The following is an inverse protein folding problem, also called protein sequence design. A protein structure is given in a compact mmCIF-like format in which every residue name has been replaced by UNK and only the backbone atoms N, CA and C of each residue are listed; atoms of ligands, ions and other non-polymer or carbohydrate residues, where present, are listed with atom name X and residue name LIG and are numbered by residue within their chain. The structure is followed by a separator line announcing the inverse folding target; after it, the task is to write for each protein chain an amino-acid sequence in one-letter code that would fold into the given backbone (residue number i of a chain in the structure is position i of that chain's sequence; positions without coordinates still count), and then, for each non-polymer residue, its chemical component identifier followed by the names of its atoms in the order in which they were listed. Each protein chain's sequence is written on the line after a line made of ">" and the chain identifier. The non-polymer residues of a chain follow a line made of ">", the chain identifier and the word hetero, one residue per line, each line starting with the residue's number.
data_IF_291589627889
#
_entry.id   IF_291589627889
#
_cell.length_a   1.000
_cell.length_b   1.000
_cell.length_c   1.000
_cell.angle_alpha   90.00
_cell.angle_beta   90.00
_cell.angle_gamma   90.00
#
_symmetry.space_group_name_H-M   'P 1'
#
loop_
_entity.id
_entity.type
_entity.pdbx_description
1 polymer ?
#
# COMPACT_ATOMS: atom_id res chain seq x y z
N UNK A 1 -1.91 -6.76 -5.42
CA UNK A 1 -2.08 -7.97 -4.47
C UNK A 1 -1.25 -8.81 -6.02
N UNK A 2 -0.74 -9.20 -5.35
CA UNK A 2 -0.22 -10.61 -6.46
C UNK A 2 -0.75 -11.69 -6.53
N UNK A 3 -0.93 -12.15 -7.23
CA UNK A 3 -1.72 -13.97 -7.50
C UNK A 3 -0.10 -14.54 -8.58
N UNK A 4 0.36 -15.61 -7.77
CA UNK A 4 1.29 -16.32 -8.88
C UNK A 4 0.54 -17.79 -8.74
N UNK A 5 0.77 -18.56 -9.28
CA UNK A 5 0.39 -19.93 -9.90
C UNK A 5 1.80 -20.65 -10.12
N UNK A 6 1.16 -21.89 -9.38
CA UNK A 6 2.08 -23.28 -9.17
C UNK A 6 1.75 -24.02 -10.18
N UNK A 7 2.29 -24.48 -10.96
CA UNK A 7 2.18 -25.93 -12.24
C UNK A 7 3.09 -27.12 -11.86
N UNK A 8 2.61 -28.24 -11.59
CA UNK A 8 3.38 -29.30 -11.91
C UNK A 8 2.71 -30.16 -12.74
N UNK A 9 3.63 -30.24 -13.87
CA UNK A 9 3.38 -30.98 -14.57
C UNK A 9 4.40 -32.60 -14.57
N UNK A 10 4.13 -33.54 -15.05
CA UNK A 10 5.01 -34.61 -15.35
C UNK A 10 4.70 -35.45 -16.87
N UNK A 11 4.46 -34.31 -17.90
CA UNK A 11 4.02 -34.76 -18.96
C UNK A 11 2.96 -35.53 -19.62
N UNK A 12 1.79 -35.90 -18.85
CA UNK A 12 0.77 -36.58 -18.85
C UNK A 12 -0.48 -35.54 -18.71
N UNK A 13 -1.57 -35.42 -19.03
CA UNK A 13 -2.72 -34.57 -19.01
C UNK A 13 -3.42 -35.09 -17.94
N UNK A 14 -3.95 -34.36 -16.95
CA UNK A 14 -4.15 -32.59 -16.95
C UNK A 14 -2.86 -32.37 -15.85
N UNK A 15 -1.94 -31.37 -16.02
CA UNK A 15 -1.31 -30.97 -15.29
C UNK A 15 -2.26 -30.55 -13.79
N UNK A 16 -1.63 -30.42 -12.63
CA UNK A 16 -2.35 -30.05 -11.42
C UNK A 16 -1.33 -28.38 -11.31
N UNK A 17 -2.05 -27.66 -10.89
CA UNK A 17 -2.48 -26.04 -10.52
C UNK A 17 -2.33 -25.56 -9.37
N UNK A 18 -2.19 -24.66 -8.95
CA UNK A 18 -2.52 -24.03 -7.10
C UNK A 18 -2.62 -22.46 -7.79
N UNK A 19 -2.78 -21.98 -6.81
CA UNK A 19 -2.66 -20.71 -7.18
C UNK A 19 -2.14 -20.32 -5.44
N UNK A 20 -1.53 -19.14 -5.26
CA UNK A 20 -0.68 -18.87 -4.31
C UNK A 20 -0.70 -17.21 -4.15
N UNK A 21 -1.61 -17.24 -3.21
CA UNK A 21 -1.72 -15.25 -2.66
C UNK A 21 -0.48 -14.65 -1.90
N UNK A 22 0.15 -14.13 -2.42
CA UNK A 22 1.33 -13.57 -1.31
C UNK A 22 0.85 -12.08 -1.10
N UNK A 23 0.70 -11.84 -0.01
CA UNK A 23 0.67 -11.07 0.84
C UNK A 23 1.81 -9.94 0.95
N UNK A 24 2.52 -9.23 0.51
CA UNK A 24 3.16 -7.95 1.54
C UNK A 24 3.26 -7.34 2.11
N UNK A 25 3.48 -7.03 3.33
CA UNK A 25 3.39 -6.08 4.70
C UNK A 25 4.79 -4.91 4.88
N UNK A 26 4.08 -3.99 5.08
CA UNK A 26 5.01 -2.95 5.41
C UNK A 26 4.40 -1.90 6.21
N UNK A 27 4.94 -1.37 6.97
CA UNK A 27 4.62 0.05 7.60
C UNK A 27 4.17 1.39 6.45
N UNK A 28 3.49 1.94 6.37
CA UNK A 28 2.87 2.94 5.62
C UNK A 28 4.38 4.31 5.08
N UNK A 29 4.40 4.46 3.71
CA UNK A 29 5.54 5.06 3.47
C UNK A 29 5.05 6.54 3.16
N UNK A 30 4.73 7.69 3.47
CA UNK A 30 4.36 8.81 3.06
C UNK A 30 5.45 9.50 2.02
N UNK A 31 5.29 10.03 0.95
CA UNK A 31 5.99 10.75 0.20
C UNK A 31 5.52 12.12 0.10
N UNK A 32 5.78 13.12 -0.09
CA UNK A 32 5.21 14.53 -0.23
C UNK A 32 5.91 14.91 -1.63
N UNK A 33 5.01 15.40 -2.42
CA UNK A 33 5.35 16.35 -3.49
C UNK A 33 5.69 17.35 -3.73
N UNK A 34 5.89 18.01 -2.16
CA UNK A 34 6.61 18.66 -2.31
C UNK A 34 7.04 18.90 -0.87
N UNK A 35 8.57 19.23 -0.21
CA UNK A 35 8.93 19.53 0.97
C UNK A 35 8.38 20.98 1.70
N UNK A 36 7.94 21.85 0.53
CA UNK A 36 7.59 23.10 1.35
C UNK A 36 6.57 24.05 0.09
N UNK A 37 5.55 24.38 0.91
CA UNK A 37 4.45 24.64 0.22
C UNK A 37 4.79 26.30 0.65
N UNK A 38 4.98 27.16 -0.21
CA UNK A 38 4.19 28.96 0.05
C UNK A 38 3.42 29.59 -0.68
N UNK A 39 2.32 30.32 0.56
CA UNK A 39 1.47 31.36 0.11
C UNK A 39 1.43 32.24 0.79
N UNK A 40 0.52 33.50 -0.19
CA UNK A 40 0.91 34.57 0.46
C UNK A 40 -0.33 35.00 1.64
N UNK A 41 -0.14 36.10 2.27
CA UNK A 41 -1.62 36.31 2.94
C UNK A 41 -2.40 36.19 2.50
N UNK A 42 -3.71 35.03 2.92
CA UNK A 42 -5.30 35.56 2.60
C UNK A 42 -5.18 34.60 1.60
N UNK A 43 -4.00 33.47 1.10
CA UNK A 43 -4.27 32.56 0.08
C UNK A 43 -4.13 31.06 0.56
N UNK A 44 -4.99 30.58 -0.43
CA UNK A 44 -5.09 29.16 -0.24
C UNK A 44 -4.11 27.91 -0.59
N UNK A 45 -3.08 27.31 0.48
CA UNK A 45 -2.38 25.95 -0.24
C UNK A 45 -3.02 24.81 -0.48
N UNK A 46 -2.50 23.53 -0.80
CA UNK A 46 -3.21 22.31 -0.98
C UNK A 46 -1.45 21.82 -0.70
N UNK A 47 -1.58 20.61 0.24
CA UNK A 47 -0.68 20.03 0.48
C UNK A 47 -0.73 18.71 -0.15
N UNK A 48 -0.34 17.89 -0.91
CA UNK A 48 -0.51 16.67 -1.04
C UNK A 48 0.62 15.45 -0.75
N UNK A 49 0.12 14.18 -0.85
CA UNK A 49 1.38 13.48 -0.37
C UNK A 49 1.01 12.43 -1.03
N UNK A 50 2.01 11.48 -1.42
CA UNK A 50 1.79 9.92 -2.15
C UNK A 50 1.80 9.09 -0.56
N UNK A 51 0.96 7.93 -0.63
CA UNK A 51 1.11 7.12 0.22
C UNK A 51 0.96 5.56 -0.32
N UNK A 52 2.77 5.46 0.02
CA UNK A 52 2.51 3.71 -0.48
C UNK A 52 2.41 3.08 0.26
N UNK A 53 1.22 2.09 0.52
CA UNK A 53 1.03 1.20 1.68
C UNK A 53 0.25 -0.27 1.39
N UNK A 54 0.69 -1.15 1.59
CA UNK A 54 0.27 -2.44 1.20
C UNK A 54 -1.41 -2.44 1.68
N UNK A 55 -1.80 -3.28 0.93
CA UNK A 55 -3.46 -3.62 0.85
C UNK A 55 -3.50 -4.05 1.85
N UNK A 56 -3.52 -3.37 3.27
CA UNK A 56 -3.97 -3.38 4.52
C UNK A 56 -5.75 -3.37 4.68
N UNK A 57 -6.44 -4.28 4.51
CA UNK A 57 -7.83 -4.61 5.35
C UNK A 57 -7.97 -3.69 6.73
N UNK A 58 -8.74 -2.43 6.14
CA UNK A 58 -8.71 -1.77 7.44
C UNK A 58 -8.45 -2.53 8.78
N UNK A 59 -7.61 -2.75 9.37
CA UNK A 59 -8.00 -2.60 11.48
C UNK A 59 -8.32 -1.56 11.56
N UNK A 60 -9.06 -0.72 12.32
CA UNK A 60 -9.08 0.27 13.28
C UNK A 60 -8.23 0.75 14.19
N UNK A 61 -7.44 0.98 13.58
CA UNK A 61 -6.26 1.69 14.37
C UNK A 61 -6.91 3.19 14.95
N UNK A 62 -7.47 3.54 16.17
CA UNK A 62 -7.58 4.58 16.41
C UNK A 62 -6.45 5.77 17.24
N UNK A 63 -5.80 6.35 16.24
CA UNK A 63 -5.00 7.19 16.61
C UNK A 63 -5.54 8.12 17.82
N UNK A 64 -4.50 7.96 19.24
CA UNK A 64 -4.21 8.66 20.45
C UNK A 64 -3.31 9.56 19.76
N UNK A 65 -3.60 10.54 19.53
CA UNK A 65 -2.92 11.82 19.60
C UNK A 65 -2.39 12.64 21.20
N UNK A 66 -1.27 12.46 21.64
CA UNK A 66 -0.99 12.77 22.93
C UNK A 66 -0.78 13.83 22.83
N UNK A 67 -1.90 15.13 23.54
CA UNK A 67 -1.87 16.38 23.56
C UNK A 67 -0.17 16.72 24.45
N UNK A 68 0.61 17.71 24.32
CA UNK A 68 1.33 18.06 24.89
C UNK A 68 1.58 19.32 25.05
#
# INVERSE_FOLDING_TARGET
>A
MSEYVCVASNGIPPDETWTVKLLVTFAPLMQAKAPTVRVPLGGLARYVVNVLAPHVRTTHSRLWFSDQ
#
